data_IF_578005339913
#
_entry.id   IF_578005339913
#
_cell.length_a   1.000
_cell.length_b   1.000
_cell.length_c   1.000
_cell.angle_alpha   90.00
_cell.angle_beta   90.00
_cell.angle_gamma   90.00
#
_symmetry.space_group_name_H-M   'P 1'
#
loop_
_entity.id
_entity.type
_entity.pdbx_description
1 polymer ?
#
# COMPACT_ATOMS: atom_id res chain seq x y z
N UNK A 1 -25.33 15.84 -43.80
CA UNK A 1 -24.94 14.63 -43.91
C UNK A 1 -23.68 13.92 -43.31
N UNK A 2 -23.72 14.11 -42.38
CA UNK A 2 -22.15 12.78 -41.75
C UNK A 2 -22.75 11.44 -41.93
N UNK A 3 -21.66 11.23 -42.84
CA UNK A 3 -21.35 10.28 -43.47
C UNK A 3 -21.62 8.97 -42.88
N UNK A 4 -22.49 8.02 -42.99
CA UNK A 4 -23.47 6.85 -41.82
C UNK A 4 -21.99 5.66 -41.76
N UNK A 5 -21.36 5.84 -43.28
CA UNK A 5 -20.43 4.85 -43.43
C UNK A 5 -19.08 5.06 -42.15
N UNK A 6 -18.81 6.41 -42.38
CA UNK A 6 -17.88 6.51 -41.24
C UNK A 6 -17.70 6.96 -39.89
N UNK A 7 -19.22 6.69 -39.53
CA UNK A 7 -20.14 6.64 -38.04
C UNK A 7 -19.79 4.82 -38.03
N UNK A 8 -20.04 4.26 -38.95
CA UNK A 8 -20.15 2.87 -38.56
C UNK A 8 -18.47 2.23 -38.86
N UNK A 9 -17.93 2.58 -39.31
CA UNK A 9 -16.59 2.38 -39.52
C UNK A 9 -15.43 2.92 -37.96
N UNK A 10 -16.21 4.30 -37.71
CA UNK A 10 -15.26 4.89 -36.51
C UNK A 10 -15.94 3.40 -35.47
N UNK A 11 -17.16 2.93 -35.14
CA UNK A 11 -18.09 2.29 -34.16
C UNK A 11 -17.07 1.40 -34.54
N UNK A 12 -16.94 0.17 -34.96
CA UNK A 12 -16.35 -0.76 -35.44
C UNK A 12 -14.88 -0.51 -35.10
N UNK A 13 -14.29 0.17 -34.87
CA UNK A 13 -12.64 0.37 -34.62
C UNK A 13 -12.64 0.83 -32.81
N UNK A 14 -13.58 1.38 -32.11
CA UNK A 14 -13.89 1.35 -30.89
C UNK A 14 -13.87 -0.37 -30.39
N UNK A 15 -14.92 -0.78 -31.26
CA UNK A 15 -15.56 -1.93 -30.55
C UNK A 15 -14.16 -3.34 -30.54
N UNK A 16 -13.37 -3.16 -31.85
CA UNK A 16 -12.50 -4.05 -31.62
C UNK A 16 -11.26 -3.52 -30.61
N UNK A 17 -11.14 -2.74 -30.04
CA UNK A 17 -10.15 -2.29 -28.87
C UNK A 17 -11.07 -2.47 -27.61
N UNK A 18 -12.38 -2.84 -27.26
CA UNK A 18 -12.83 -2.97 -25.98
C UNK A 18 -13.54 -3.72 -26.38
N UNK A 19 -14.35 -4.98 -26.86
CA UNK A 19 -14.70 -5.93 -27.03
C UNK A 19 -14.28 -6.80 -25.89
N UNK A 20 -14.79 -7.60 -24.93
CA UNK A 20 -14.68 -8.28 -23.75
C UNK A 20 -13.74 -9.28 -24.57
N UNK A 21 -12.46 -9.15 -24.11
CA UNK A 21 -11.62 -10.88 -24.27
C UNK A 21 -11.01 -11.49 -23.40
N UNK A 22 -10.87 -12.77 -23.25
CA UNK A 22 -9.93 -13.53 -22.26
C UNK A 22 -8.65 -12.85 -21.76
N UNK A 23 -8.04 -11.92 -23.52
CA UNK A 23 -6.83 -11.67 -23.08
C UNK A 23 -7.06 -10.23 -22.16
N UNK A 24 -8.11 -9.29 -22.20
CA UNK A 24 -8.23 -8.41 -21.47
C UNK A 24 -8.14 -8.64 -19.88
N UNK A 25 -8.91 -9.78 -19.61
CA UNK A 25 -8.91 -10.92 -18.36
C UNK A 25 -7.82 -11.00 -17.75
N UNK A 26 -6.75 -11.64 -18.56
CA UNK A 26 -5.58 -11.73 -18.06
C UNK A 26 -5.14 -10.70 -17.94
N UNK A 27 -4.97 -9.55 -18.32
CA UNK A 27 -4.02 -8.32 -18.89
C UNK A 27 -4.54 -7.43 -17.14
N UNK A 28 -6.11 -7.72 -16.96
CA UNK A 28 -6.79 -7.44 -15.47
C UNK A 28 -5.95 -7.37 -14.37
N UNK A 29 -6.21 -9.48 -14.44
CA UNK A 29 -5.49 -10.21 -13.26
C UNK A 29 -4.00 -9.86 -13.33
N UNK A 30 -3.33 -9.22 -15.00
CA UNK A 30 -1.90 -8.90 -14.41
C UNK A 30 -1.63 -7.62 -13.52
N UNK A 31 -2.48 -6.48 -13.78
CA UNK A 31 -2.30 -5.54 -13.00
C UNK A 31 -3.31 -5.64 -11.77
N UNK A 32 -4.28 -6.54 -11.55
CA UNK A 32 -4.01 -6.97 -9.80
C UNK A 32 -3.37 -7.10 -9.09
N UNK A 33 -2.31 -8.44 -9.93
CA UNK A 33 -1.26 -9.02 -9.26
C UNK A 33 0.19 -7.79 -8.66
N UNK A 34 -0.07 -7.20 -9.75
CA UNK A 34 1.31 -6.16 -9.30
C UNK A 34 0.71 -5.07 -8.49
N UNK A 35 -0.63 -4.58 -8.27
CA UNK A 35 -1.43 -3.95 -7.09
C UNK A 35 -1.37 -4.72 -6.30
N UNK A 36 -1.59 -5.57 -6.16
CA UNK A 36 -1.70 -6.78 -5.13
C UNK A 36 -0.46 -7.15 -4.00
N UNK A 37 0.82 -7.07 -5.06
CA UNK A 37 2.18 -6.75 -4.66
C UNK A 37 2.69 -5.82 -3.88
N UNK A 38 2.43 -4.47 -4.55
CA UNK A 38 2.61 -3.29 -3.96
C UNK A 38 2.16 -3.13 -2.41
N UNK A 39 0.67 -3.78 -2.43
CA UNK A 39 0.24 -3.22 -1.49
C UNK A 39 0.39 -3.86 0.10
N UNK A 40 0.77 -5.31 -0.97
CA UNK A 40 1.16 -6.47 0.26
C UNK A 40 2.68 -6.00 0.97
N UNK A 41 3.19 -4.95 0.69
CA UNK A 41 4.57 -4.53 0.28
C UNK A 41 4.68 -3.63 1.22
N UNK A 42 3.85 -2.51 1.42
CA UNK A 42 3.06 -1.44 2.31
C UNK A 42 2.95 -2.27 3.48
N UNK A 43 1.88 -2.94 3.03
CA UNK A 43 1.14 -3.54 4.12
C UNK A 43 2.02 -4.24 5.25
N UNK A 44 3.15 -4.87 4.72
CA UNK A 44 4.39 -5.79 5.80
C UNK A 44 4.90 -4.77 6.26
N UNK A 45 5.53 -3.48 5.43
CA UNK A 45 6.11 -2.67 6.00
C UNK A 45 5.15 -2.12 7.40
N UNK A 46 4.41 -1.73 6.99
CA UNK A 46 3.15 -1.00 8.29
C UNK A 46 3.25 -1.89 9.46
N UNK A 47 2.57 -3.15 8.93
CA UNK A 47 2.76 -4.43 9.93
C UNK A 47 4.13 -4.71 10.40
N UNK A 48 5.60 -4.35 9.93
CA UNK A 48 7.02 -4.69 11.22
C UNK A 48 6.89 -3.31 11.71
N UNK A 49 6.27 -2.75 11.37
CA UNK A 49 6.72 -0.50 12.54
C UNK A 49 5.59 -0.93 13.37
N UNK A 50 4.10 -1.78 13.44
CA UNK A 50 3.10 -2.28 14.28
C UNK A 50 3.88 -3.57 15.71
N UNK A 51 4.25 -4.38 15.10
CA UNK A 51 5.10 -5.60 15.73
C UNK A 51 6.46 -4.73 16.58
N UNK A 52 7.13 -3.71 15.82
CA UNK A 52 8.02 -2.72 16.52
C UNK A 52 7.56 -2.09 17.89
N UNK A 53 6.82 -1.67 17.31
CA UNK A 53 5.83 -0.53 18.60
C UNK A 53 4.78 -1.46 19.44
N UNK A 54 4.45 -2.47 19.03
CA UNK A 54 3.28 -3.39 20.20
C UNK A 54 4.38 -4.21 20.89
N UNK A 55 6.21 -4.36 20.02
CA UNK A 55 7.07 -4.74 21.49
C UNK A 55 7.71 -3.44 22.24
N UNK A 56 8.02 -2.59 21.83
CA UNK A 56 8.22 -1.36 23.05
C UNK A 56 7.04 -1.10 23.89
N UNK A 57 5.51 -1.49 23.77
CA UNK A 57 4.61 -1.13 24.16
C UNK A 57 4.59 -2.31 25.50
N UNK A 58 4.82 -3.52 24.85
CA UNK A 58 5.00 -4.21 25.78
C UNK A 58 6.22 -4.41 26.80
N UNK A 59 7.26 -4.26 26.70
CA UNK A 59 8.30 -3.44 27.50
C UNK A 59 7.56 -2.61 28.92
N UNK A 60 6.98 -1.80 28.43
CA UNK A 60 6.32 -0.35 29.39
C UNK A 60 4.77 -1.20 30.37
N UNK A 61 4.35 -2.22 29.47
CA UNK A 61 3.07 -2.57 30.09
C UNK A 61 2.86 -3.80 31.00
N UNK A 62 3.78 -4.88 30.54
CA UNK A 62 4.20 -5.88 31.53
C UNK A 62 5.14 -6.01 32.42
N UNK A 63 4.23 -6.04 34.02
CA UNK A 63 4.61 -5.77 35.06
C UNK A 63 4.65 -6.83 35.84
N UNK A 64 4.81 -8.39 35.05
CA UNK A 64 4.40 -9.60 35.62
C UNK A 64 5.66 -10.86 34.80
N UNK A 65 6.05 -10.17 34.23
CA UNK A 65 6.88 -11.27 33.25
C UNK A 65 8.44 -11.37 34.05
N UNK A 66 9.17 -10.06 34.16
CA UNK A 66 10.34 -9.84 34.20
C UNK A 66 10.86 -10.11 35.38
N UNK A 67 9.70 -10.38 36.33
CA UNK A 67 10.14 -10.88 37.84
C UNK A 67 10.52 -11.84 38.00
N UNK A 68 10.19 -12.75 37.46
CA UNK A 68 10.95 -14.52 36.92
C UNK A 68 12.23 -14.72 36.56
N UNK A 69 13.12 -13.58 35.68
CA UNK A 69 14.01 -13.15 35.26
C UNK A 69 14.90 -12.39 36.30
N UNK A 70 14.29 -11.59 36.65
CA UNK A 70 15.25 -10.64 38.11
C UNK A 70 15.03 -11.58 39.22
N UNK A 71 13.76 -12.21 39.56
CA UNK A 71 13.40 -13.09 41.21
C UNK A 71 14.09 -14.22 41.58
N UNK A 72 15.91 -14.81 40.46
CA UNK A 72 17.16 -15.38 40.81
C UNK A 72 18.12 -14.23 41.75
N UNK A 73 17.79 -13.08 41.96
CA UNK A 73 18.14 -11.83 42.28
C UNK A 73 18.11 -11.29 43.44
N UNK A 74 17.73 -12.19 44.47
CA UNK A 74 17.50 -12.03 46.00
C UNK A 74 17.91 -10.30 46.07
N UNK A 75 16.83 -9.74 47.14
CA UNK A 75 16.50 -8.37 47.97
C UNK A 75 17.51 -7.15 47.41
N UNK A 76 18.28 -6.98 46.01
CA UNK A 76 19.04 -6.08 45.80
C UNK A 76 18.73 -5.90 44.29
N UNK A 77 17.33 -6.40 43.78
CA UNK A 77 16.78 -6.61 42.69
C UNK A 77 15.59 -5.56 42.66
N UNK A 78 15.09 -5.65 44.38
CA UNK A 78 13.68 -4.78 44.72
C UNK A 78 13.93 -3.36 44.47
N UNK A 79 14.92 -2.52 44.61
CA UNK A 79 14.79 -1.47 44.07
C UNK A 79 14.62 -0.83 42.56
N UNK A 80 15.13 -1.71 42.30
CA UNK A 80 15.03 -2.04 40.74
C UNK A 80 13.66 -1.88 40.06
N UNK A 81 13.44 -3.14 40.63
CA UNK A 81 11.79 -3.65 39.85
C UNK A 81 10.92 -2.57 40.32
N UNK A 82 11.09 -2.02 41.41
CA UNK A 82 10.45 -0.43 42.10
C UNK A 82 10.30 0.61 41.28
N UNK A 83 11.63 1.11 40.83
CA UNK A 83 11.81 1.86 40.36
C UNK A 83 11.54 2.10 38.80
N UNK A 84 11.30 0.75 38.33
CA UNK A 84 10.46 -0.08 36.72
C UNK A 84 9.43 0.55 36.93
N UNK A 85 8.48 -0.12 38.14
CA UNK A 85 7.23 0.39 38.11
C UNK A 85 7.20 1.92 38.20
N UNK A 86 8.04 2.29 38.92
CA UNK A 86 7.59 3.83 38.70
C UNK A 86 7.56 4.30 37.81
N UNK A 87 8.44 4.09 37.28
CA UNK A 87 8.79 4.57 35.47
C UNK A 87 7.90 4.28 34.33
N UNK A 88 7.35 3.16 34.81
CA UNK A 88 6.19 2.46 33.52
C UNK A 88 4.94 3.36 34.58
N UNK A 89 4.69 3.25 35.73
CA UNK A 89 3.65 3.69 36.26
C UNK A 89 3.41 5.68 35.83
N UNK A 90 4.63 6.39 35.58
CA UNK A 90 4.73 7.77 35.46
C UNK A 90 4.53 7.89 33.56
N UNK A 91 5.19 7.20 32.73
CA UNK A 91 4.90 6.69 31.20
C UNK A 91 3.41 6.61 31.11
N UNK A 92 2.52 5.28 31.88
CA UNK A 92 1.52 5.14 31.49
C UNK A 92 0.58 6.27 32.02
N UNK A 93 0.52 7.26 33.11
CA UNK A 93 -0.23 8.14 33.73
C UNK A 93 0.26 9.63 32.40
N UNK A 94 1.48 10.32 31.91
CA UNK A 94 1.79 10.68 31.17
C UNK A 94 1.19 10.19 29.54
N UNK A 95 0.96 9.32 28.84
CA UNK A 95 0.69 8.41 27.67
C UNK A 95 -1.36 9.23 28.42
N UNK A 96 -1.87 8.80 28.94
CA UNK A 96 -2.96 9.08 29.48
C UNK A 96 -3.57 10.49 29.65
N UNK A 97 -2.63 11.47 30.44
CA UNK A 97 -2.50 12.55 30.10
C UNK A 97 -2.42 13.78 29.15
N UNK A 98 -1.41 12.78 28.26
CA UNK A 98 -1.15 13.59 26.87
C UNK A 98 -2.13 13.06 25.20
N UNK A 99 -2.26 12.13 25.80
CA UNK A 99 -3.37 11.07 24.52
C UNK A 99 -4.99 11.20 24.96
N UNK A 100 -5.16 11.30 25.78
CA UNK A 100 -6.72 11.14 26.92
C UNK A 100 -6.98 9.74 27.08
N UNK A 101 -6.36 8.76 26.23
CA UNK A 101 -5.86 6.96 26.43
C UNK A 101 -5.13 6.67 27.14
N UNK A 102 -5.54 5.28 27.49
CA UNK A 102 -4.89 4.54 28.54
C UNK A 102 -3.98 3.52 27.73
N UNK A 103 -3.06 3.42 27.85
CA UNK A 103 -1.60 2.87 27.66
C UNK A 103 -2.15 0.87 27.03
N UNK A 104 -2.99 0.82 27.65
CA UNK A 104 -3.58 -0.60 27.59
C UNK A 104 -4.42 -0.33 26.59
N UNK A 105 -5.41 0.27 26.09
CA UNK A 105 -6.11 0.59 24.84
C UNK A 105 -5.01 1.02 23.60
N UNK A 106 -4.44 1.94 24.10
CA UNK A 106 -3.37 1.30 22.86
C UNK A 106 -2.63 0.22 22.34
N UNK A 107 -2.19 0.04 23.69
CA UNK A 107 -1.49 -2.08 23.47
C UNK A 107 -2.65 -2.91 22.49
N UNK A 108 -3.67 -2.96 23.04
CA UNK A 108 -5.11 -3.25 22.01
C UNK A 108 -5.35 -2.92 20.82
N UNK A 109 -5.40 -1.76 21.21
CA UNK A 109 -5.26 -1.10 19.10
C UNK A 109 -4.08 -1.61 18.26
N UNK A 110 -2.90 -1.54 18.67
CA UNK A 110 -1.63 -2.05 17.62
C UNK A 110 -1.93 -3.79 17.52
N UNK A 111 -2.48 -4.52 18.67
CA UNK A 111 -2.83 -5.80 18.72
C UNK A 111 -3.89 -6.43 17.43
N UNK A 112 -5.06 -5.29 17.74
CA UNK A 112 -5.91 -5.32 16.83
C UNK A 112 -5.53 -5.07 15.40
N UNK A 113 -4.09 -3.71 15.12
CA UNK A 113 -4.47 -3.47 13.86
C UNK A 113 -3.26 -4.45 13.28
N UNK A 114 -2.65 -5.21 14.03
CA UNK A 114 -0.99 -6.55 13.24
C UNK A 114 -2.29 -7.47 12.60
N UNK A 115 -3.27 -7.79 13.88
CA UNK A 115 -3.99 -9.13 13.45
C UNK A 115 -5.10 -8.36 11.80
N UNK A 116 -5.56 -7.45 11.93
CA UNK A 116 -5.86 -7.03 11.08
C UNK A 116 -5.39 -7.10 9.60
N UNK A 117 -3.85 -6.56 9.88
CA UNK A 117 -2.45 -6.85 8.94
C UNK A 117 -2.78 -8.17 8.51
N UNK A 118 -2.50 -9.22 8.91
CA UNK A 118 -2.52 -10.14 8.82
C UNK A 118 -3.76 -10.85 7.67
N UNK A 119 -4.55 -10.76 8.51
CA UNK A 119 -5.72 -11.43 7.44
C UNK A 119 -5.83 -10.83 6.35
N UNK A 120 -5.85 -9.61 6.09
CA UNK A 120 -5.97 -8.31 4.89
C UNK A 120 -4.78 -9.25 4.09
N UNK A 121 -3.17 -9.51 4.43
CA UNK A 121 -2.19 -10.19 3.78
C UNK A 121 -2.66 -11.25 3.48
N UNK A 122 -2.74 -12.61 4.11
CA UNK A 122 -3.91 -13.61 3.42
C UNK A 122 -4.87 -13.36 2.16
N UNK A 123 -5.31 -12.75 2.36
CA UNK A 123 -6.69 -12.34 1.63
C UNK A 123 -5.96 -11.96 0.21
N UNK A 124 -5.19 -11.24 0.25
CA UNK A 124 -4.01 -10.50 -0.80
C UNK A 124 -3.74 -11.96 -1.72
N UNK A 125 -2.49 -12.52 -0.92
CA UNK A 125 -2.42 -13.95 -1.48
C UNK A 125 -3.25 -14.96 -1.85
N UNK A 126 -4.91 -15.07 -1.51
CA UNK A 126 -5.81 -15.37 -2.50
C UNK A 126 -6.20 -15.17 -3.71
N UNK A 127 -6.12 -13.33 -3.96
CA UNK A 127 -5.98 -12.57 -5.01
C UNK A 127 -5.08 -13.26 -6.13
N UNK A 128 -3.70 -13.26 -5.90
CA UNK A 128 -2.70 -13.16 -6.47
C UNK A 128 -2.33 -15.16 -6.80
N UNK A 129 -3.03 -15.89 -6.25
CA UNK A 129 -3.03 -17.53 -6.50
C UNK A 129 -4.32 -17.34 -7.80
N UNK A 130 -5.03 -16.65 -7.31
CA UNK A 130 -6.22 -16.65 -8.59
C UNK A 130 -5.85 -15.78 -9.92
N UNK A 131 -4.52 -15.11 -9.84
CA UNK A 131 -4.13 -14.45 -10.85
C UNK A 131 -3.41 -15.10 -11.59
N UNK A 132 -2.55 -16.06 -10.64
CA UNK A 132 -1.61 -17.08 -11.40
C UNK A 132 -2.19 -17.98 -12.06
N UNK A 133 -3.62 -18.53 -11.79
CA UNK A 133 -4.28 -19.13 -12.16
C UNK A 133 -4.62 -18.97 -13.77
N UNK A 134 -4.84 -18.09 -14.09
CA UNK A 134 -5.41 -17.34 -15.06
C UNK A 134 -4.23 -17.01 -16.26
N UNK A 135 -2.97 -16.92 -15.64
CA UNK A 135 -1.69 -16.64 -16.80
C UNK A 135 -1.07 -18.31 -16.66
N UNK A 136 -1.49 -19.06 -15.82
CA UNK A 136 -1.17 -20.36 -16.26
C UNK A 136 -2.23 -21.52 -17.20
N UNK A 137 -3.11 -20.96 -17.00
CA UNK A 137 -4.32 -22.00 -17.82
C UNK A 137 -4.16 -21.38 -19.67
N UNK A 138 -3.78 -22.62 -19.68
CA UNK A 138 -3.25 -22.79 -21.38
C UNK A 138 -5.00 -22.48 -22.07
N UNK A 139 -5.94 -22.57 -21.41
CA UNK A 139 -7.86 -22.57 -21.81
C UNK A 139 -7.97 -21.25 -23.10
N UNK A 140 -8.50 -21.60 -24.31
CA UNK A 140 -8.90 -20.53 -24.50
C UNK A 140 -10.03 -20.21 -24.41
N UNK A 141 -10.54 -20.70 -23.09
CA UNK A 141 -12.12 -20.40 -23.02
C UNK A 141 -12.39 -20.42 -21.48
N UNK A 142 -12.80 -19.65 -20.77
CA UNK A 142 -13.37 -19.53 -19.21
C UNK A 142 -14.34 -20.52 -19.11
N UNK A 143 -14.02 -21.08 -18.15
CA UNK A 143 -14.97 -22.56 -17.74
C UNK A 143 -16.09 -21.26 -16.58
N UNK A 144 -17.58 -21.58 -16.84
CA UNK A 144 -18.45 -20.74 -16.31
C UNK A 144 -18.45 -21.04 -15.17
N UNK A 145 -17.98 -22.43 -14.28
CA UNK A 145 -18.29 -22.74 -13.01
C UNK A 145 -16.97 -22.37 -11.99
N UNK A 146 -15.98 -22.22 -12.80
CA UNK A 146 -14.83 -21.82 -12.02
C UNK A 146 -14.49 -20.44 -11.98
N UNK A 147 -15.57 -19.53 -13.56
CA UNK A 147 -15.61 -17.51 -13.23
C UNK A 147 -16.25 -17.26 -12.05
N UNK A 148 -17.32 -17.90 -11.65
CA UNK A 148 -18.64 -17.63 -11.08
C UNK A 148 -17.81 -17.93 -9.25
N UNK A 149 -17.00 -19.01 -8.71
CA UNK A 149 -16.32 -19.07 -7.93
C UNK A 149 -15.34 -17.78 -7.78
N UNK A 150 -14.78 -17.31 -8.37
CA UNK A 150 -13.82 -16.45 -8.75
C UNK A 150 -14.60 -14.96 -8.88
N UNK A 151 -15.44 -14.79 -9.24
CA UNK A 151 -16.42 -13.44 -9.03
C UNK A 151 -16.61 -13.35 -6.96
N UNK A 152 -17.18 -14.61 -6.68
CA UNK A 152 -17.21 -14.82 -5.80
C UNK A 152 -16.32 -14.22 -4.63
N UNK A 153 -14.90 -14.46 -4.64
CA UNK A 153 -13.75 -14.33 -4.35
C UNK A 153 -13.29 -12.94 -4.58
N UNK A 154 -13.13 -12.69 -5.64
CA UNK A 154 -13.46 -10.71 -5.91
C UNK A 154 -14.23 -9.86 -5.09
N UNK A 155 -15.60 -10.23 -5.36
CA UNK A 155 -16.16 -9.39 -4.40
C UNK A 155 -16.16 -9.56 -3.11
N UNK A 156 -15.89 -10.64 -2.40
CA UNK A 156 -16.05 -10.50 -0.97
C UNK A 156 -14.42 -9.99 -0.75
N UNK A 157 -13.61 -10.00 -1.33
CA UNK A 157 -12.10 -9.21 -1.01
C UNK A 157 -12.43 -7.63 -1.59
N UNK A 158 -13.29 -7.05 -3.03
CA UNK A 158 -13.78 -6.11 -3.08
C UNK A 158 -14.33 -5.31 -1.35
N UNK A 159 -15.40 -5.59 -0.94
CA UNK A 159 -16.09 -5.59 0.51
C UNK A 159 -14.73 -5.56 1.28
N UNK A 160 -14.16 -6.53 1.99
CA UNK A 160 -13.52 -6.52 3.26
C UNK A 160 -12.43 -5.43 2.53
N UNK A 161 -11.73 -5.16 1.30
CA UNK A 161 -10.54 -3.84 0.97
C UNK A 161 -11.55 -2.77 1.72
N UNK A 162 -12.69 -2.66 1.47
CA UNK A 162 -13.55 -1.46 1.60
C UNK A 162 -13.22 -0.87 2.90
N UNK A 163 -13.37 -2.14 3.98
CA UNK A 163 -13.82 -2.31 5.40
C UNK A 163 -12.16 -1.52 6.22
N UNK A 164 -11.34 -2.11 5.60
CA UNK A 164 -9.89 -2.20 5.92
C UNK A 164 -9.19 -0.56 5.68
N UNK A 165 -9.92 0.43 4.32
CA UNK A 165 -9.67 1.59 5.07
C UNK A 165 -9.57 2.36 6.61
N UNK A 166 -10.60 1.68 7.49
CA UNK A 166 -10.89 2.79 8.69
C UNK A 166 -9.83 1.87 9.31
N UNK A 167 -9.18 0.85 8.69
CA UNK A 167 -8.06 0.45 9.76
C UNK A 167 -6.73 1.38 9.37
N UNK A 168 -6.47 1.70 7.53
CA UNK A 168 -5.69 2.46 8.12
C UNK A 168 -5.26 4.14 8.68
N UNK A 169 -6.20 4.41 8.52
CA UNK A 169 -7.26 5.73 9.23
C UNK A 169 -6.93 5.75 10.89
N UNK A 170 -6.92 4.74 11.26
CA UNK A 170 -6.42 4.28 12.69
C UNK A 170 -5.14 4.29 13.01
N UNK A 171 -4.33 3.53 11.90
CA UNK A 171 -3.01 3.51 12.28
C UNK A 171 -2.09 4.53 11.74
N UNK A 172 -2.98 5.62 10.83
CA UNK A 172 -2.07 6.79 10.64
C UNK A 172 -2.33 7.45 11.83
N UNK A 173 -3.29 8.20 12.71
CA UNK A 173 -3.80 8.40 14.03
C UNK A 173 -2.39 7.96 15.15
N UNK A 174 -2.28 6.68 15.36
CA UNK A 174 -1.11 6.36 15.55
C UNK A 174 -0.09 6.64 16.13
N UNK A 175 0.42 6.57 14.52
CA UNK A 175 1.56 7.54 13.94
C UNK A 175 1.80 8.80 14.30
N UNK A 176 0.68 9.66 14.47
CA UNK A 176 1.16 10.98 14.71
C UNK A 176 0.97 11.38 16.31
N UNK A 177 0.24 10.70 16.94
CA UNK A 177 0.27 10.63 18.97
C UNK A 177 1.22 10.09 19.46
N UNK A 178 2.31 9.05 18.47
CA UNK A 178 3.58 8.60 18.94
C UNK A 178 4.41 9.66 18.63
N UNK A 179 4.22 10.67 17.35
CA UNK A 179 5.09 11.72 17.37
C UNK A 179 5.14 12.83 18.21
N UNK A 180 4.05 13.02 18.46
CA UNK A 180 3.46 14.06 19.53
C UNK A 180 4.36 13.70 21.18
N UNK A 181 4.16 12.62 21.22
CA UNK A 181 4.61 12.09 22.62
C UNK A 181 6.34 12.00 22.82
N UNK A 182 6.97 11.44 21.41
CA UNK A 182 8.23 11.91 21.12
C UNK A 182 8.94 13.39 21.14
N UNK A 183 7.91 14.23 20.32
CA UNK A 183 8.87 15.15 20.53
C UNK A 183 8.63 16.33 21.33
N UNK A 184 7.42 16.10 22.52
CA UNK A 184 7.69 16.56 23.54
C UNK A 184 8.40 16.10 25.01
N UNK A 185 8.98 15.22 25.08
CA UNK A 185 10.47 14.33 25.63
C UNK A 185 11.77 15.46 24.34
N UNK A 186 11.63 15.46 23.54
CA UNK A 186 13.33 16.06 23.75
C UNK A 186 13.05 17.44 23.65
N UNK A 187 12.38 18.64 23.29
CA UNK A 187 12.02 19.93 24.27
C UNK A 187 11.94 19.81 25.78
N UNK A 188 11.85 18.57 26.50
CA UNK A 188 12.00 18.98 28.23
C UNK A 188 13.00 19.26 29.15
N UNK A 189 13.56 20.18 28.11
CA UNK A 189 14.65 21.29 28.90
C UNK A 189 13.80 22.57 29.45
N UNK A 190 13.00 22.91 29.11
CA UNK A 190 12.18 24.10 29.75
C UNK A 190 10.98 23.13 30.98
N UNK A 191 11.99 23.34 31.89
CA UNK A 191 11.25 23.16 33.37
C UNK A 191 9.93 23.18 33.41
N UNK A 192 9.76 22.05 34.66
CA UNK A 192 8.17 22.36 35.36
C UNK A 192 7.80 23.45 35.55
N UNK A 193 6.57 24.18 35.77
CA UNK A 193 5.98 25.46 36.33
C UNK A 193 5.83 24.41 38.20
N UNK A 194 7.48 25.53 38.70
CA UNK A 194 7.10 25.31 40.26
C UNK A 194 5.96 25.72 40.89
N UNK A 195 4.58 24.86 41.43
CA UNK A 195 3.64 24.68 42.06
C UNK A 195 3.82 25.60 43.45
N UNK A 196 3.73 26.54 43.65
CA UNK A 196 4.13 27.53 44.50
C UNK A 196 4.12 26.69 46.08
N UNK A 197 4.98 26.54 46.51
CA UNK A 197 5.45 26.36 48.20
C UNK A 197 5.41 27.73 49.26
N UNK A 198 4.17 26.91 49.49
CA UNK A 198 3.97 28.03 51.01
C UNK A 198 5.08 27.85 52.05
N UNK A 199 5.79 29.09 52.22
CA UNK A 199 6.68 29.10 53.44
C UNK A 199 5.78 28.37 54.90
N UNK A 200 6.47 27.41 55.12
CA UNK A 200 6.53 27.48 56.74
C UNK A 200 7.71 26.26 57.14
N UNK A 201 8.76 26.49 57.86
CA UNK A 201 9.17 25.82 59.33
C UNK A 201 10.30 24.52 59.29
N UNK A 202 11.39 25.69 59.74
CA UNK A 202 12.17 24.36 60.83
C UNK A 202 13.69 24.19 59.73
N UNK A 203 14.56 24.78 59.95
CA UNK A 203 15.96 24.57 60.41
C UNK A 203 15.88 22.72 61.76
N UNK A 204 16.41 21.97 60.92
CA UNK A 204 17.78 21.26 61.11
C UNK A 204 17.45 19.85 60.52
N UNK A 205 18.39 19.93 59.34
CA UNK A 205 18.75 18.47 58.86
C UNK A 205 19.35 18.59 57.32
N UNK A 206 20.49 19.69 57.54
CA UNK A 206 21.61 19.98 56.05
C UNK A 206 22.02 18.84 55.60
N UNK A 207 22.30 17.80 56.42
CA UNK A 207 23.27 16.55 55.80
C UNK A 207 22.08 15.33 55.40
N UNK A 208 20.99 15.39 55.88
CA UNK A 208 20.05 14.00 55.62
C UNK A 208 19.22 15.10 54.23
N UNK A 209 19.19 16.58 54.14
CA UNK A 209 18.24 16.77 53.04
C UNK A 209 19.20 17.23 52.38
N UNK A 210 20.46 16.91 52.25
CA UNK A 210 21.68 16.57 51.47
C UNK A 210 21.74 15.39 50.47
N UNK A 211 21.52 14.34 52.00
CA UNK A 211 21.63 12.54 51.16
C UNK A 211 20.20 12.70 50.64
N UNK A 212 18.99 13.30 50.88
CA UNK A 212 17.89 12.78 50.25
C UNK A 212 18.09 13.47 48.94
N UNK A 213 18.23 14.95 49.05
CA UNK A 213 19.03 15.80 47.42
C UNK A 213 19.51 15.22 46.81
N UNK A 214 20.81 14.63 47.34
CA UNK A 214 22.12 13.53 46.52
C UNK A 214 21.53 12.20 46.12
N UNK A 215 20.41 11.84 47.07
CA UNK A 215 20.07 10.44 46.66
C UNK A 215 18.81 10.83 45.57
N UNK A 216 17.89 11.86 45.63
CA UNK A 216 17.02 12.40 44.72
C UNK A 216 17.85 12.94 43.26
N UNK A 217 19.01 13.35 43.34
CA UNK A 217 19.86 14.08 42.21
C UNK A 217 20.75 12.75 41.58
N UNK A 218 21.02 11.66 42.33
CA UNK A 218 21.28 9.91 42.03
C UNK A 218 20.18 9.09 41.50
N UNK A 219 19.20 9.34 42.05
CA UNK A 219 18.01 8.84 41.72
C UNK A 219 17.45 9.72 40.42
N UNK A 220 17.84 10.60 40.10
CA UNK A 220 16.68 11.43 39.19
C UNK A 220 18.25 11.04 37.93
N UNK A 221 19.30 11.43 37.88
CA UNK A 221 20.23 10.76 36.88
C UNK A 221 19.87 9.59 36.55
N UNK A 222 20.32 8.70 38.10
CA UNK A 222 19.69 6.88 37.30
C UNK A 222 18.27 7.00 36.99
N UNK A 223 17.29 7.83 37.11
CA UNK A 223 15.80 8.25 36.43
C UNK A 223 16.08 8.57 35.31
N UNK A 224 17.17 9.52 34.99
CA UNK A 224 17.27 9.58 33.16
C UNK A 224 17.59 8.10 32.71
N UNK A 225 18.95 8.02 33.40
CA UNK A 225 19.77 6.50 32.79
C UNK A 225 17.89 5.53 32.39
N UNK A 226 17.33 5.39 33.08
CA UNK A 226 16.23 4.34 33.39
C UNK A 226 14.95 4.82 32.30
N UNK A 227 14.98 6.37 32.43
CA UNK A 227 13.83 6.88 31.30
C UNK A 227 14.57 6.56 30.29
N UNK A 228 15.79 6.72 29.53
CA UNK A 228 16.18 6.62 28.55
C UNK A 228 16.46 5.05 27.81
N UNK A 229 16.67 4.25 29.28
CA UNK A 229 16.24 2.58 28.98
C UNK A 229 15.28 2.70 28.51
N UNK A 230 14.38 2.89 28.99
CA UNK A 230 12.75 2.59 29.50
C UNK A 230 12.24 3.43 27.72
N UNK A 231 12.70 4.26 27.29
CA UNK A 231 11.94 4.96 26.35
C UNK A 231 12.97 4.78 25.08
N UNK A 232 14.24 3.91 25.32
CA UNK A 232 14.88 3.13 24.46
C UNK A 232 14.45 3.11 23.20
N UNK A 233 13.53 1.69 23.29
CA UNK A 233 12.37 1.07 22.61
C UNK A 233 11.36 1.80 21.39
N UNK A 234 11.12 3.06 22.00
CA UNK A 234 10.61 4.01 21.17
C UNK A 234 11.91 4.95 20.46
N UNK A 235 13.04 5.36 20.64
CA UNK A 235 13.48 6.49 19.85
C UNK A 235 14.05 5.13 19.16
N UNK A 236 14.42 3.82 18.62
CA UNK A 236 14.55 3.20 17.71
C UNK A 236 13.97 2.90 16.60
N UNK A 237 12.57 2.78 17.44
CA UNK A 237 11.58 2.58 16.50
C UNK A 237 10.96 4.30 15.47
N UNK A 238 11.12 5.20 16.46
CA UNK A 238 10.77 6.89 16.07
C UNK A 238 10.46 6.64 14.61
N UNK A 239 11.69 6.62 13.97
CA UNK A 239 11.64 7.39 12.58
C UNK A 239 10.90 6.31 11.30
N UNK A 240 10.60 4.76 12.06
CA UNK A 240 9.52 4.57 10.95
C UNK A 240 8.36 4.93 11.62
N UNK A 241 7.95 5.26 12.89
CA UNK A 241 6.63 5.86 13.11
C UNK A 241 6.03 7.09 12.36
N UNK A 242 7.19 7.95 12.56
CA UNK A 242 6.89 9.03 11.81
C UNK A 242 6.95 8.75 10.06
N UNK A 243 7.39 8.09 9.84
CA UNK A 243 6.75 7.31 8.12
C UNK A 243 5.22 6.93 8.39
N UNK A 244 4.80 6.57 9.19
CA UNK A 244 3.67 5.64 8.81
C UNK A 244 2.09 6.94 8.31
N UNK A 245 2.21 8.04 8.83
CA UNK A 245 1.34 8.63 8.31
C UNK A 245 1.53 8.75 6.76
N UNK A 246 2.52 9.11 6.39
CA UNK A 246 3.06 8.90 5.30
C UNK A 246 2.95 7.39 3.99
N UNK A 247 3.01 6.48 5.13
CA UNK A 247 3.20 5.02 4.41
C UNK A 247 1.40 4.20 4.08
N UNK A 248 0.39 5.23 5.10
CA UNK A 248 -0.44 4.85 4.87
C UNK A 248 -1.52 5.55 4.13
N UNK A 249 -1.18 6.88 3.82
CA UNK A 249 -1.55 7.71 2.22
C UNK A 249 -1.35 7.04 1.25
N UNK A 250 -0.31 6.39 1.37
CA UNK A 250 0.22 5.95 -0.24
C UNK A 250 0.10 4.98 -0.71
N UNK A 251 -0.67 3.80 0.83
CA UNK A 251 -0.90 2.70 0.87
C UNK A 251 -2.69 3.03 0.58
N UNK A 252 -2.97 3.73 0.84
CA UNK A 252 -4.69 4.23 0.91
C UNK A 252 -4.84 4.63 -0.41
N UNK A 253 -4.09 5.22 -1.67
CA UNK A 253 -3.96 5.53 -2.93
C UNK A 253 -3.94 3.87 -3.47
N UNK A 254 -2.72 2.85 -3.42
CA UNK A 254 -2.44 1.40 -3.75
C UNK A 254 -4.15 1.17 -3.64
N UNK A 255 -4.57 1.41 -2.64
CA UNK A 255 -5.79 0.30 -2.02
C UNK A 255 -7.11 0.70 -3.12
N UNK A 256 -6.94 2.12 -3.39
CA UNK A 256 -8.17 2.27 -4.15
C UNK A 256 -7.93 2.43 -5.58
N UNK A 257 -6.73 1.84 -5.93
CA UNK A 257 -6.41 1.28 -7.30
C UNK A 257 -6.88 0.12 -7.28
N UNK A 258 -6.55 -0.85 -6.27
CA UNK A 258 -6.79 -2.25 -5.71
C UNK A 258 -8.60 -2.03 -5.74
N UNK A 259 -9.49 -1.74 -5.29
CA UNK A 259 -10.77 -1.56 -5.08
C UNK A 259 -11.46 -1.65 -6.79
N UNK A 260 -11.18 -0.47 -7.42
CA UNK A 260 -10.80 0.00 -8.94
C UNK A 260 -10.81 -1.30 -9.82
N UNK A 261 -9.67 -2.37 -9.75
CA UNK A 261 -8.98 -3.10 -10.32
C UNK A 261 -10.07 -4.41 -10.05
N UNK A 262 -10.68 -5.03 -8.68
CA UNK A 262 -11.47 -5.80 -8.34
C UNK A 262 -12.65 -5.54 -9.37
N UNK A 263 -13.15 -4.37 -8.84
CA UNK A 263 -14.45 -4.11 -9.53
C UNK A 263 -14.85 -4.38 -11.23
N UNK A 264 -13.64 -4.22 -11.80
CA UNK A 264 -13.32 -4.43 -13.29
C UNK A 264 -13.40 -5.29 -13.47
N UNK A 265 -12.36 -6.23 -13.26
CA UNK A 265 -11.98 -7.89 -13.47
C UNK A 265 -13.53 -8.58 -12.95
N UNK A 266 -14.18 -8.01 -11.93
CA UNK A 266 -15.37 -8.36 -11.84
C UNK A 266 -16.57 -8.79 -12.85
N UNK A 267 -16.45 -7.11 -13.02
CA UNK A 267 -17.56 -6.41 -14.19
C UNK A 267 -17.12 -7.40 -15.76
N UNK A 268 -15.74 -7.69 -16.16
CA UNK A 268 -15.38 -8.16 -17.34
C UNK A 268 -15.81 -9.74 -17.07
N UNK A 269 -15.21 -10.46 -15.74
CA UNK A 269 -15.77 -11.48 -15.98
C UNK A 269 -17.42 -12.24 -16.48
N UNK A 270 -18.17 -10.94 -15.67
CA UNK A 270 -19.74 -10.97 -16.36
C UNK A 270 -19.62 -10.85 -17.63
N UNK A 271 -19.05 -9.80 -18.38
CA UNK A 271 -19.27 -9.79 -19.64
C UNK A 271 -19.11 -10.97 -20.24
N UNK A 272 -17.59 -11.70 -20.27
CA UNK A 272 -17.66 -12.56 -21.04
C UNK A 272 -18.32 -13.92 -20.89
N UNK A 273 -19.15 -13.85 -19.65
CA UNK A 273 -20.05 -14.69 -19.07
C UNK A 273 -21.63 -14.65 -20.06
N UNK A 274 -21.46 -13.35 -20.57
CA UNK A 274 -22.98 -12.77 -20.75
C UNK A 274 -23.98 -12.53 -19.57
N UNK A 275 -23.58 -12.45 -18.59
CA UNK A 275 -24.15 -12.08 -17.44
C UNK A 275 -24.84 -10.60 -17.14
N UNK A 276 -24.62 -9.90 -18.47
CA UNK A 276 -24.78 -8.44 -18.79
C UNK A 276 -25.09 -7.78 -20.15
N UNK A 277 -26.24 -7.16 -19.86
CA UNK A 277 -26.90 -6.47 -21.19
C UNK A 277 -25.78 -5.98 -21.84
N UNK A 278 -25.82 -5.94 -23.40
CA UNK A 278 -24.54 -5.47 -24.60
C UNK A 278 -24.12 -4.23 -24.03
N UNK A 279 -25.35 -3.07 -23.70
CA UNK A 279 -24.68 -1.87 -23.26
C UNK A 279 -24.05 -2.00 -22.12
N UNK A 280 -24.40 -2.70 -20.82
CA UNK A 280 -23.40 -2.82 -20.08
C UNK A 280 -21.71 -3.21 -20.57
N UNK A 281 -21.94 -4.22 -21.39
CA UNK A 281 -20.57 -4.54 -21.77
C UNK A 281 -19.60 -3.97 -23.01
N UNK A 282 -20.66 -2.74 -23.26
CA UNK A 282 -19.37 -1.52 -24.05
C UNK A 282 -19.08 -0.61 -23.20
N UNK A 283 -19.61 -0.68 -22.14
CA UNK A 283 -18.73 0.41 -20.85
C UNK A 283 -18.29 -0.43 -20.17
N UNK A 284 -18.08 -1.75 -19.89
CA UNK A 284 -16.99 -2.28 -19.39
C UNK A 284 -15.58 -2.83 -19.97
N UNK A 285 -16.04 -2.85 -21.31
CA UNK A 285 -15.30 -2.40 -22.56
C UNK A 285 -14.04 -1.00 -22.75
N UNK A 286 -15.10 -0.24 -22.85
CA UNK A 286 -14.53 1.24 -22.42
C UNK A 286 -13.60 1.72 -20.88
N UNK A 287 -13.83 0.78 -19.76
CA UNK A 287 -13.29 0.89 -18.75
C UNK A 287 -12.10 0.44 -18.58
N UNK A 288 -12.35 -0.67 -19.01
CA UNK A 288 -11.12 -1.75 -18.76
C UNK A 288 -9.65 -1.15 -20.08
N UNK A 289 -10.50 -1.27 -20.94
CA UNK A 289 -9.79 -0.56 -22.41
C UNK A 289 -8.79 0.32 -21.81
N UNK A 290 -9.69 2.01 -20.90
CA UNK A 290 -8.87 3.26 -20.37
C UNK A 290 -7.81 3.06 -18.80
N UNK A 291 -8.66 2.14 -17.85
CA UNK A 291 -8.55 1.61 -17.09
C UNK A 291 -7.00 0.91 -16.43
N UNK A 292 -6.80 -0.47 -18.12
CA UNK A 292 -5.93 -1.34 -17.66
C UNK A 292 -5.53 -1.62 -19.01
N UNK A 293 -6.14 -1.39 -20.51
CA UNK A 293 -5.62 -2.39 -21.35
C UNK A 293 -4.23 -1.57 -22.01
N UNK A 294 -4.72 -0.40 -21.70
CA UNK A 294 -3.90 1.10 -22.15
C UNK A 294 -2.28 1.23 -21.26
N UNK A 295 -2.65 1.53 -19.94
CA UNK A 295 -1.82 1.97 -19.31
C UNK A 295 -0.49 0.76 -19.15
N UNK A 296 -1.29 -0.56 -18.82
CA UNK A 296 -0.48 -2.03 -19.03
C UNK A 296 0.47 -2.24 -20.66
N UNK A 297 0.05 -1.83 -21.50
CA UNK A 297 0.63 -1.60 -23.22
C UNK A 297 1.92 -0.91 -22.39
N UNK A 298 1.39 0.36 -22.28
CA UNK A 298 2.74 1.43 -21.65
C UNK A 298 4.14 0.72 -21.29
N UNK A 299 3.07 0.13 -19.99
CA UNK A 299 4.18 -0.37 -18.84
C UNK A 299 5.26 -1.61 -19.80
N UNK A 300 4.55 -2.48 -20.54
CA UNK A 300 5.31 -3.60 -21.27
C UNK A 300 5.91 -3.59 -22.39
N UNK A 301 5.66 -2.04 -23.19
CA UNK A 301 6.41 -1.15 -23.42
C UNK A 301 7.81 -0.80 -23.50
N UNK A 302 7.79 -0.17 -22.24
CA UNK A 302 8.89 0.44 -21.46
C UNK A 302 9.56 -0.63 -20.87
N UNK A 303 9.07 -1.43 -20.40
CA UNK A 303 10.04 -3.04 -20.14
C UNK A 303 10.74 -3.61 -21.30
N UNK A 304 9.95 -3.82 -22.26
CA UNK A 304 10.40 -4.25 -23.13
C UNK A 304 11.95 -3.65 -24.20
N UNK A 305 11.71 -2.55 -24.09
CA UNK A 305 12.23 -1.49 -24.40
C UNK A 305 13.87 -1.36 -23.65
N UNK A 306 13.53 -1.53 -22.42
CA UNK A 306 14.53 -1.21 -21.28
C UNK A 306 14.88 -2.91 -21.69
N UNK A 307 14.94 -3.82 -21.78
CA UNK A 307 15.30 -5.42 -22.24
C UNK A 307 15.95 -5.29 -23.33
N UNK A 308 15.19 -4.78 -24.49
CA UNK A 308 15.83 -4.97 -26.18
C UNK A 308 17.59 -4.22 -25.69
N UNK A 309 17.13 -2.66 -25.27
CA UNK A 309 18.45 -1.88 -24.74
C UNK A 309 19.38 -2.49 -23.39
N UNK A 310 19.26 -3.25 -22.71
CA UNK A 310 20.16 -4.10 -21.76
C UNK A 310 20.68 -5.48 -22.71
N UNK A 311 20.24 -6.07 -23.32
CA UNK A 311 20.86 -7.22 -24.38
C UNK A 311 21.66 -6.92 -25.51
N UNK A 312 21.30 -5.58 -25.71
CA UNK A 312 22.42 -4.89 -26.42
C UNK A 312 23.65 -4.22 -25.90
N UNK A 313 22.96 -3.85 -24.51
CA UNK A 313 24.60 -3.21 -24.08
C UNK A 313 25.30 -4.18 -23.48
N UNK A 314 24.65 -5.57 -23.30
CA UNK A 314 25.75 -6.79 -22.90
C UNK A 314 26.32 -7.12 -24.17
N UNK A 315 25.92 -7.07 -25.26
CA UNK A 315 26.46 -7.81 -26.59
C UNK A 315 27.92 -6.15 -26.61
N UNK A 316 27.61 -5.48 -26.80
CA UNK A 316 27.93 -4.56 -26.64
C UNK A 316 29.91 -4.18 -25.90
N UNK A 317 29.28 -4.89 -24.60
CA UNK A 317 30.36 -5.03 -23.18
C UNK A 317 31.06 -6.13 -23.72
N UNK A 318 30.56 -7.13 -23.99
CA UNK A 318 31.00 -8.41 -24.63
C UNK A 318 32.23 -8.49 -25.49
N UNK A 319 31.88 -7.58 -27.18
CA UNK A 319 32.88 -7.51 -27.71
C UNK A 319 34.30 -6.37 -27.52
N UNK A 320 33.33 -5.76 -26.42
CA UNK A 320 34.65 -4.74 -25.93
C UNK A 320 35.92 -5.45 -24.97
N UNK A 321 35.08 -6.45 -24.25
CA UNK A 321 35.95 -7.30 -23.76
C UNK A 321 36.58 -8.82 -24.16
N UNK A 322 35.87 -9.02 -25.59
CA UNK A 322 36.85 -9.89 -26.17
C UNK A 322 37.82 -8.90 -27.27
N UNK A 323 37.52 -7.80 -27.21
CA UNK A 323 38.31 -7.08 -28.08
C UNK A 323 39.61 -6.67 -27.59
N UNK A 324 39.59 -6.50 -25.97
CA UNK A 324 40.47 -6.02 -24.98
C UNK A 324 41.48 -7.54 -24.52
N UNK A 325 41.09 -8.81 -25.20
CA UNK A 325 41.75 -9.51 -24.71
C UNK A 325 41.31 -10.71 -23.57
N UNK A 326 40.09 -9.40 -23.14
CA UNK A 326 40.05 -10.31 -21.54
C UNK A 326 39.00 -11.35 -21.32
N UNK A 327 38.16 -11.48 -22.39
CA UNK A 327 37.47 -12.85 -22.65
C UNK A 327 38.07 -14.07 -24.42
N UNK A 328 38.13 -15.17 -23.45
CA UNK A 328 38.47 -15.78 -24.92
C UNK A 328 37.89 -16.13 -26.11
N UNK A 329 38.13 -16.80 -26.88
CA UNK A 329 37.53 -16.32 -28.38
C UNK A 329 36.00 -17.47 -28.22
N UNK A 330 36.59 -18.97 -27.37
CA UNK A 330 35.59 -19.82 -26.96
C UNK A 330 34.23 -19.55 -26.57
N UNK A 331 34.88 -18.35 -25.77
CA UNK A 331 33.80 -18.00 -24.02
C UNK A 331 33.08 -16.63 -25.59
N UNK A 332 33.61 -16.29 -25.58
CA UNK A 332 33.07 -15.33 -26.72
C UNK A 332 32.11 -15.77 -27.42
N UNK A 333 32.15 -16.47 -28.16
CA UNK A 333 31.36 -17.35 -29.17
C UNK A 333 30.54 -17.69 -28.19
N UNK A 334 29.98 -18.76 -27.75
CA UNK A 334 29.12 -18.89 -26.91
C UNK A 334 28.07 -17.75 -26.37
N UNK A 335 28.88 -16.92 -25.80
CA UNK A 335 28.42 -15.35 -24.80
C UNK A 335 27.38 -14.97 -26.10
N UNK A 336 28.12 -14.54 -27.08
CA UNK A 336 27.49 -13.62 -28.41
C UNK A 336 26.58 -14.10 -28.91
N UNK A 337 26.52 -16.12 -28.92
CA UNK A 337 25.33 -16.24 -29.65
C UNK A 337 24.31 -16.56 -28.77
N UNK A 338 24.73 -16.76 -27.95
CA UNK A 338 23.28 -16.42 -26.11
C UNK A 338 22.47 -15.12 -26.57
N UNK A 339 23.10 -13.97 -26.31
CA UNK A 339 22.97 -12.93 -26.04
C UNK A 339 22.47 -12.15 -27.73
N UNK A 340 22.45 -12.73 -29.10
CA UNK A 340 22.18 -12.33 -30.21
C UNK A 340 20.85 -12.52 -30.02
N UNK A 341 20.87 -14.26 -29.93
CA UNK A 341 19.87 -14.60 -29.85
C UNK A 341 18.44 -14.24 -28.96
N UNK A 342 18.59 -13.78 -27.52
CA UNK A 342 18.08 -12.65 -26.91
C UNK A 342 17.40 -11.76 -27.13
N UNK A 343 18.36 -10.78 -28.19
CA UNK A 343 17.86 -9.58 -28.32
C UNK A 343 17.18 -9.52 -29.34
N UNK A 344 17.48 -10.53 -30.84
CA UNK A 344 16.37 -10.87 -31.49
C UNK A 344 15.17 -11.16 -30.67
N UNK A 345 14.94 -11.91 -29.61
CA UNK A 345 13.81 -12.28 -29.39
C UNK A 345 12.77 -10.95 -28.70
N UNK A 346 13.64 -10.23 -27.97
CA UNK A 346 13.40 -9.17 -26.95
C UNK A 346 12.83 -8.28 -28.16
N UNK A 347 13.66 -8.14 -29.41
CA UNK A 347 13.82 -6.90 -30.28
C UNK A 347 11.82 -7.24 -31.17
N UNK A 348 11.96 -8.71 -31.08
CA UNK A 348 10.31 -9.57 -31.71
C UNK A 348 9.32 -9.02 -31.09
N UNK A 349 9.19 -9.01 -29.64
CA UNK A 349 8.56 -8.65 -29.03
C UNK A 349 8.07 -7.22 -28.76
N UNK A 350 9.27 -6.62 -29.06
CA UNK A 350 9.14 -5.22 -28.64
C UNK A 350 7.59 -4.75 -29.91
N UNK A 351 8.56 -4.99 -30.95
CA UNK A 351 7.28 -5.01 -32.59
C UNK A 351 6.35 -5.60 -32.64
N UNK A 352 6.08 -6.59 -32.06
CA UNK A 352 4.53 -6.87 -31.76
C UNK A 352 3.78 -5.59 -30.62
N UNK A 353 4.60 -5.50 -29.75
CA UNK A 353 4.03 -4.09 -29.01
C UNK A 353 3.68 -3.08 -29.11
N UNK A 354 5.55 -2.98 -30.12
CA UNK A 354 4.75 -1.58 -31.30
C UNK A 354 3.64 -1.85 -32.20
N UNK A 355 3.41 -2.37 -32.75
CA UNK A 355 2.61 -2.69 -33.67
C UNK A 355 0.90 -2.69 -32.69
N UNK A 356 1.00 -3.02 -31.35
CA UNK A 356 -0.24 -2.71 -31.01
C UNK A 356 -0.44 -1.64 -30.44
N UNK A 357 0.53 -0.76 -30.18
CA UNK A 357 0.80 0.56 -29.47
C UNK A 357 -0.04 1.32 -31.01
N UNK A 358 0.23 1.13 -32.04
CA UNK A 358 -0.06 1.38 -33.42
C UNK A 358 -1.44 1.62 -33.60
N UNK A 359 -2.46 0.69 -33.31
CA UNK A 359 -3.60 0.87 -33.19
C UNK A 359 -4.28 1.56 -31.47
N UNK A 360 -3.53 1.60 -30.85
CA UNK A 360 -3.95 2.59 -29.84
C UNK A 360 -3.74 4.16 -30.02
N UNK A 361 -2.87 4.26 -31.04
CA UNK A 361 -2.01 5.97 -31.36
C UNK A 361 -3.21 6.30 -32.39
N UNK A 362 -3.52 5.58 -33.04
CA UNK A 362 -5.14 5.45 -33.93
C UNK A 362 -6.29 5.83 -33.69
N UNK A 363 -6.75 4.65 -32.40
CA UNK A 363 -8.17 5.03 -32.59
C UNK A 363 -8.65 5.13 -30.72
N UNK A 364 -7.46 5.01 -29.70
CA UNK A 364 -7.74 4.95 -28.25
C UNK A 364 -8.14 6.72 -28.12
N UNK A 365 -7.70 7.64 -28.99
CA UNK A 365 -8.22 8.79 -28.54
C UNK A 365 -10.10 8.97 -28.20
N UNK A 366 -10.31 8.23 -29.49
CA UNK A 366 -11.89 8.04 -29.29
C UNK A 366 -12.60 6.82 -28.42
N UNK A 367 -12.17 6.29 -27.86
CA UNK A 367 -11.99 5.30 -26.59
C UNK A 367 -12.61 5.92 -25.30
N UNK A 368 -11.27 6.85 -24.98
CA UNK A 368 -10.81 7.82 -23.55
C UNK A 368 -11.58 8.93 -24.01
N UNK A 369 -12.47 9.27 -25.31
CA UNK A 369 -13.33 10.12 -25.06
C UNK A 369 -14.67 9.60 -24.91
N UNK A 370 -14.94 8.77 -25.26
CA UNK A 370 -16.29 7.85 -25.09
C UNK A 370 -16.54 7.32 -23.34
N UNK A 371 -15.07 6.93 -22.65
CA UNK A 371 -15.40 6.69 -22.04
C UNK A 371 -15.63 8.15 -20.47
N UNK A 372 -14.67 9.03 -20.58
CA UNK A 372 -14.93 10.00 -20.41
C UNK A 372 -16.71 10.89 -20.36
N UNK A 373 -16.81 10.63 -21.38
CA UNK A 373 -18.48 10.67 -22.00
C UNK A 373 -19.47 10.07 -21.25
N UNK A 374 -19.18 9.07 -20.93
CA UNK A 374 -20.39 8.03 -19.91
C UNK A 374 -20.02 8.50 -18.67
N UNK A 375 -19.05 8.57 -18.30
CA UNK A 375 -18.57 8.65 -16.88
C UNK A 375 -19.39 9.88 -16.22
N UNK A 376 -19.04 10.76 -17.18
CA UNK A 376 -19.57 12.27 -17.01
C UNK A 376 -21.43 12.74 -17.22
N UNK A 377 -21.89 11.47 -17.98
CA UNK A 377 -23.35 11.47 -18.02
C UNK A 377 -23.43 10.66 -16.90
N UNK A 378 -23.27 9.60 -16.16
CA UNK A 378 -23.07 8.69 -15.02
C UNK A 378 -23.24 9.49 -13.82
N UNK A 379 -22.19 10.32 -13.70
CA UNK A 379 -22.02 11.14 -11.97
C UNK A 379 -23.38 12.53 -13.09
N UNK A 380 -23.41 12.72 -13.59
CA UNK A 380 -24.88 13.98 -13.88
C UNK A 380 -25.93 13.17 -13.38
N UNK A 381 -26.47 11.83 -13.79
CA UNK A 381 -27.46 10.71 -13.41
C UNK A 381 -27.68 11.04 -11.74
N UNK A 382 -26.34 10.47 -11.59
CA UNK A 382 -25.91 10.52 -9.72
C UNK A 382 -26.61 12.04 -9.26
N UNK A 383 -26.34 12.82 -9.60
CA UNK A 383 -26.24 14.14 -8.84
C UNK A 383 -28.04 14.24 -9.45
N UNK A 384 -28.70 14.02 -9.80
CA UNK A 384 -30.06 13.88 -10.41
C UNK A 384 -31.07 13.51 -9.70
N UNK A 385 -30.46 12.22 -9.07
CA UNK A 385 -31.46 11.23 -8.48
C UNK A 385 -31.06 11.97 -6.86
N UNK A 386 -29.96 12.17 -6.71
CA UNK A 386 -29.58 12.81 -5.11
C UNK A 386 -31.16 13.88 -4.92
N UNK A 387 -31.15 14.99 -5.88
CA UNK A 387 -32.18 15.57 -5.89
C UNK A 387 -33.42 14.91 -5.99
N UNK A 388 -33.65 14.35 -6.80
CA UNK A 388 -34.88 14.08 -6.98
C UNK A 388 -35.80 12.47 -5.97
N UNK A 389 -34.73 12.07 -5.91
CA UNK A 389 -35.36 10.83 -4.86
C UNK A 389 -34.69 10.88 -3.60
N UNK A 390 -34.08 12.71 -2.96
CA UNK A 390 -34.10 12.50 -1.79
C UNK A 390 -33.24 11.05 -0.83
N UNK A 391 -32.60 10.23 -1.50
CA UNK A 391 -31.84 9.25 -1.03
C UNK A 391 -30.66 9.91 -1.51
N UNK A 392 -29.91 9.66 0.09
CA UNK A 392 -28.16 10.05 -0.13
C UNK A 392 -27.70 9.09 -1.37
N UNK A 393 -27.63 9.41 -2.35
CA UNK A 393 -26.93 8.58 -3.71
C UNK A 393 -25.66 7.67 -2.92
N UNK A 394 -25.57 6.76 -3.23
CA UNK A 394 -24.41 5.86 -2.99
C UNK A 394 -23.04 6.63 -2.92
N UNK A 395 -22.63 7.02 -2.00
CA UNK A 395 -21.69 7.96 -2.09
C UNK A 395 -20.23 7.01 -2.53
N UNK A 396 -20.02 6.28 -2.57
CA UNK A 396 -19.39 5.07 -2.76
C UNK A 396 -18.77 5.35 -4.65
N UNK A 397 -20.60 4.93 -4.85
CA UNK A 397 -20.19 5.08 -6.42
C UNK A 397 -19.99 6.11 -7.47
N UNK A 398 -20.30 7.48 -6.35
CA UNK A 398 -19.63 8.72 -7.12
C UNK A 398 -18.63 8.71 -6.87
N UNK A 399 -17.84 8.33 -5.67
CA UNK A 399 -16.27 8.31 -5.53
C UNK A 399 -15.70 7.85 -6.37
N UNK A 400 -16.12 6.24 -6.52
CA UNK A 400 -15.34 5.31 -7.69
C UNK A 400 -15.63 5.81 -9.06
N UNK A 401 -16.84 5.98 -9.57
CA UNK A 401 -16.69 6.96 -10.94
C UNK A 401 -15.59 8.49 -11.07
N UNK A 402 -15.24 9.11 -10.22
CA UNK A 402 -14.65 10.24 -10.12
C UNK A 402 -13.13 9.98 -10.58
N UNK A 403 -12.88 8.74 -9.43
CA UNK A 403 -11.30 8.12 -9.45
C UNK A 403 -10.64 7.39 -10.75
N UNK A 404 -12.12 6.95 -11.55
CA UNK A 404 -11.77 6.42 -12.84
C UNK A 404 -11.86 7.79 -13.68
N UNK A 405 -12.67 8.61 -13.57
CA UNK A 405 -12.89 9.71 -14.84
C UNK A 405 -10.89 10.58 -14.41
N UNK A 406 -10.36 9.93 -13.45
CA UNK A 406 -9.00 10.82 -12.78
C UNK A 406 -7.75 9.72 -13.49
N UNK A 407 -8.19 8.31 -13.74
CA UNK A 407 -7.23 7.10 -14.32
C UNK A 407 -7.37 7.54 -15.99
N UNK A 408 -9.11 7.68 -16.53
CA UNK A 408 -8.79 8.26 -17.99
C UNK A 408 -7.92 9.39 -18.51
N UNK A 409 -7.97 9.73 -17.39
CA UNK A 409 -6.91 11.41 -17.87
C UNK A 409 -5.56 11.21 -17.50
N UNK A 410 -5.15 10.16 -16.79
CA UNK A 410 -4.15 9.15 -16.57
C UNK A 410 -3.76 8.23 -17.91
N UNK A 411 -4.46 7.70 -18.43
CA UNK A 411 -4.03 6.97 -19.55
C UNK A 411 -4.68 7.94 -20.93
N UNK A 412 -4.96 9.08 -21.09
CA UNK A 412 -4.66 10.14 -22.04
C UNK A 412 -3.17 10.38 -22.11
N UNK A 413 -2.41 10.47 -20.94
CA UNK A 413 -0.97 10.95 -20.32
C UNK A 413 -0.02 9.48 -21.08
N UNK A 414 -0.66 8.31 -20.65
CA UNK A 414 -0.38 7.37 -21.48
C UNK A 414 -0.17 7.15 -22.84
N UNK A 415 -1.37 7.61 -23.68
CA UNK A 415 -1.47 7.92 -24.61
C UNK A 415 -0.46 8.71 -25.27
N UNK A 416 -0.39 9.68 -25.23
CA UNK A 416 0.72 10.84 -25.50
C UNK A 416 1.93 10.17 -25.73
N UNK A 417 2.08 9.19 -24.93
CA UNK A 417 3.55 8.62 -24.53
C UNK A 417 3.98 7.72 -25.83
N UNK A 418 2.71 6.63 -26.12
CA UNK A 418 2.96 5.92 -26.72
C UNK A 418 3.56 5.85 -27.94
#
# INVERSE_FOLDING_TARGET
>A
MIDDHALAEGIERIEALTAPTLQDVRTTFTALDRTVASVGAECRSISQTLDALGSALQVVTQSGGMTQQWGGFGIIGLPIVGAMRAAQGITSQYVKQQTGVSLTTWTDLVASSSAQFDAYLSQLETVAALSQRYHTAAASQLDPDEAREDQTILRETGWRTQAWKQVLGRVAQLGRLVETILKMNLTGEQGLPDADRSDRSSSLSGSLQKRIKDVQSRTVEKSSDLREWVLQPFVDIRDSVKRLPSQTERLAQEVALLEVLLELEVAEIRACLGEIPPTEVRIVGLRVAAGVTLPELGRRLATAQQRALAHQTYLDRLDCAHNAGEVPERVYAILSAEYRISLATSRSHLAELEAEADVWRRDGQAVLDACADWMTLELAVLAARAVTEQREAAGDRRVLLQRELDRVNEARSVLATL
#
